data_IF_533584443315
#
_entry.id   IF_533584443315
#
_cell.length_a   1.000
_cell.length_b   1.000
_cell.length_c   1.000
_cell.angle_alpha   90.00
_cell.angle_beta   90.00
_cell.angle_gamma   90.00
#
_symmetry.space_group_name_H-M   'P 1'
#
loop_
_entity.id
_entity.type
_entity.pdbx_description
1 polymer ?
#
# COMPACT_ATOMS: atom_id res chain seq x y z
N UNK A 1 11.51 4.33 -2.89
CA UNK A 1 12.61 3.25 -4.01
C UNK A 1 12.75 4.06 -5.09
N UNK A 2 14.01 4.19 -5.40
CA UNK A 2 14.54 5.17 -6.72
C UNK A 2 13.92 3.55 -8.00
N UNK A 3 13.74 4.41 -9.55
CA UNK A 3 13.40 3.57 -10.49
C UNK A 3 14.43 2.65 -11.02
N UNK A 4 15.61 2.40 -10.35
CA UNK A 4 16.68 1.40 -10.98
C UNK A 4 16.84 1.06 -9.53
N UNK A 5 17.41 -0.58 -9.78
CA UNK A 5 18.05 -1.16 -8.84
C UNK A 5 19.14 -2.01 -9.69
N UNK A 6 20.15 -2.67 -8.56
CA UNK A 6 21.36 -3.09 -9.13
C UNK A 6 20.35 -5.12 -9.01
N UNK A 7 20.67 -6.05 -9.87
CA UNK A 7 19.87 -7.13 -9.79
C UNK A 7 20.93 -8.00 -10.35
N UNK A 8 21.12 -8.97 -9.91
CA UNK A 8 21.93 -10.34 -10.34
C UNK A 8 20.89 -11.28 -10.54
N UNK A 9 21.10 -11.16 -11.82
CA UNK A 9 20.31 -12.40 -12.82
C UNK A 9 20.64 -13.75 -12.64
N UNK A 10 22.00 -14.17 -11.77
CA UNK A 10 22.22 -15.71 -11.47
C UNK A 10 21.58 -16.01 -10.26
N UNK A 11 21.28 -14.95 -8.90
CA UNK A 11 20.55 -15.74 -8.36
C UNK A 11 19.15 -15.87 -8.40
N UNK A 12 18.45 -15.27 -9.81
CA UNK A 12 17.25 -15.61 -10.45
C UNK A 12 17.47 -16.89 -10.78
N UNK A 13 18.05 -16.90 -11.68
CA UNK A 13 17.63 -17.78 -12.72
C UNK A 13 18.44 -19.60 -12.17
N UNK A 14 19.51 -19.47 -11.05
CA UNK A 14 19.72 -20.45 -10.61
C UNK A 14 19.27 -20.74 -9.39
N UNK A 15 18.13 -20.19 -9.09
CA UNK A 15 17.39 -20.47 -7.59
C UNK A 15 15.85 -20.71 -8.56
N UNK A 16 15.32 -20.55 -9.78
CA UNK A 16 14.11 -20.71 -10.36
C UNK A 16 13.19 -19.71 -9.91
N UNK A 17 13.57 -18.22 -9.54
CA UNK A 17 12.99 -17.93 -9.22
C UNK A 17 11.65 -17.27 -10.35
N UNK A 18 10.53 -16.65 -9.81
CA UNK A 18 9.44 -15.66 -10.40
C UNK A 18 9.66 -14.13 -10.28
N UNK A 19 9.43 -13.07 -11.23
CA UNK A 19 9.51 -11.90 -10.42
C UNK A 19 8.06 -11.31 -11.34
N UNK A 20 7.20 -10.62 -10.70
CA UNK A 20 6.23 -10.41 -11.20
C UNK A 20 5.70 -8.69 -11.20
N UNK A 21 5.64 -8.04 -12.32
CA UNK A 21 5.58 -6.54 -12.12
C UNK A 21 3.74 -6.51 -12.02
N UNK A 22 3.59 -5.73 -10.92
CA UNK A 22 1.74 -5.35 -11.19
C UNK A 22 1.50 -3.64 -10.72
N UNK A 23 0.97 -3.44 -11.60
CA UNK A 23 0.20 -1.92 -11.59
C UNK A 23 -1.12 -1.61 -11.40
N UNK A 24 -1.94 -1.06 -10.69
CA UNK A 24 -3.40 -1.72 -10.83
C UNK A 24 -3.73 -2.73 -10.74
N UNK A 25 -4.48 -3.25 -9.79
CA UNK A 25 -5.48 -4.34 -9.74
C UNK A 25 -6.64 -4.49 -10.74
N UNK A 26 -7.06 -5.69 -10.92
CA UNK A 26 -8.30 -6.20 -11.56
C UNK A 26 -9.72 -5.29 -10.95
N UNK A 27 -10.72 -4.57 -11.04
CA UNK A 27 -11.78 -4.48 -10.50
C UNK A 27 -12.49 -5.31 -9.92
N UNK A 28 -12.59 -6.81 -10.02
CA UNK A 28 -12.94 -8.03 -8.79
C UNK A 28 -12.33 -7.83 -7.94
N UNK A 29 -10.91 -6.87 -7.64
CA UNK A 29 -10.02 -7.18 -6.70
C UNK A 29 -10.16 -6.37 -5.27
N UNK A 30 -11.01 -5.08 -6.30
CA UNK A 30 -11.63 -4.06 -4.89
C UNK A 30 -12.54 -4.69 -4.50
N UNK A 31 -13.56 -5.71 -5.15
CA UNK A 31 -14.56 -5.95 -4.74
C UNK A 31 -14.82 -6.94 -3.46
N UNK A 32 -13.36 -8.03 -3.92
CA UNK A 32 -13.11 -8.73 -3.04
C UNK A 32 -12.23 -8.28 -1.95
N UNK A 33 -11.64 -7.38 -1.85
CA UNK A 33 -11.13 -6.50 -0.44
C UNK A 33 -12.26 -6.19 0.48
N UNK A 34 -13.46 -5.26 -0.01
CA UNK A 34 -14.71 -5.16 0.55
C UNK A 34 -15.37 -6.73 1.32
N UNK A 35 -15.77 -7.40 0.57
CA UNK A 35 -16.20 -8.72 1.21
C UNK A 35 -15.25 -9.40 2.57
N UNK A 36 -13.54 -9.12 2.21
CA UNK A 36 -12.82 -9.85 3.11
C UNK A 36 -13.20 -8.94 4.34
N UNK A 37 -13.19 -7.03 4.03
CA UNK A 37 -13.84 -6.51 5.59
C UNK A 37 -14.98 -6.48 6.03
N UNK A 38 -15.52 -6.97 5.10
CA UNK A 38 -17.30 -7.25 5.71
C UNK A 38 -17.24 -8.73 6.63
N UNK A 39 -16.73 -9.64 5.89
CA UNK A 39 -16.74 -10.85 6.82
C UNK A 39 -15.63 -11.02 7.93
N UNK A 40 -15.07 -10.01 7.88
CA UNK A 40 -14.21 -9.74 9.59
C UNK A 40 -12.52 -10.48 9.53
N UNK A 41 -12.39 -10.65 7.54
CA UNK A 41 -11.52 -11.75 7.52
C UNK A 41 -9.74 -10.89 7.52
N UNK A 42 -10.17 -9.52 7.52
CA UNK A 42 -8.94 -8.47 7.08
C UNK A 42 -9.92 -7.44 8.21
N UNK A 43 -8.72 -6.67 8.72
CA UNK A 43 -9.53 -5.25 8.90
C UNK A 43 -8.46 -3.97 8.33
N UNK A 44 -8.95 -3.38 8.38
CA UNK A 44 -8.57 -1.95 7.98
C UNK A 44 -7.66 -1.43 8.94
N UNK A 45 -5.99 -1.04 8.53
CA UNK A 45 -5.29 -0.34 9.56
C UNK A 45 -5.42 0.79 9.27
N UNK A 46 -6.05 1.24 10.55
CA UNK A 46 -6.39 2.99 10.95
C UNK A 46 -5.44 4.08 11.06
N UNK A 47 -4.10 4.72 11.03
CA UNK A 47 -3.28 5.09 11.61
C UNK A 47 -4.08 6.40 12.04
N UNK A 48 -4.33 7.52 11.47
CA UNK A 48 -4.45 8.79 12.05
C UNK A 48 -5.45 9.13 11.22
N UNK A 49 -6.79 10.09 11.49
CA UNK A 49 -7.99 11.19 10.41
C UNK A 49 -7.65 12.50 10.96
N UNK A 50 -7.93 13.35 9.76
CA UNK A 50 -7.56 14.80 9.92
C UNK A 50 -8.70 15.29 8.79
N UNK A 51 -9.13 16.41 9.57
CA UNK A 51 -10.01 17.13 8.34
C UNK A 51 -9.11 17.67 7.55
N UNK A 52 -9.99 17.80 6.06
CA UNK A 52 -8.99 18.25 5.01
C UNK A 52 -8.76 19.78 5.32
N UNK A 53 -9.14 20.47 6.52
CA UNK A 53 -8.32 22.16 6.35
C UNK A 53 -7.52 21.97 6.90
N UNK A 54 -6.88 20.11 7.49
CA UNK A 54 -5.31 20.17 7.55
C UNK A 54 -4.26 19.37 6.94
N UNK A 55 -5.25 19.16 5.85
CA UNK A 55 -3.98 18.19 4.34
C UNK A 55 -3.18 18.38 4.08
N UNK A 56 -2.34 19.79 4.44
CA UNK A 56 -1.11 19.65 4.90
C UNK A 56 -0.46 19.15 5.58
N UNK A 57 -0.84 19.15 7.37
CA UNK A 57 -0.20 18.30 8.13
C UNK A 57 -0.43 16.89 8.13
N UNK A 58 -1.19 16.50 7.34
CA UNK A 58 -1.68 14.83 7.40
C UNK A 58 -0.70 14.10 6.00
N UNK A 59 -0.15 15.36 4.84
CA UNK A 59 0.46 15.37 3.86
C UNK A 59 2.22 15.03 4.99
N UNK A 60 2.10 15.97 5.40
CA UNK A 60 3.55 16.03 6.47
C UNK A 60 3.78 14.48 7.07
N UNK A 61 2.87 14.04 7.83
CA UNK A 61 2.41 12.91 8.51
C UNK A 61 2.63 11.69 7.38
N UNK A 62 2.03 12.13 6.22
CA UNK A 62 2.19 10.52 5.43
C UNK A 62 3.46 10.53 5.30
N UNK A 63 4.46 11.84 4.91
CA UNK A 63 5.83 11.55 4.55
C UNK A 63 6.90 11.37 5.22
N UNK A 64 6.52 11.63 6.65
CA UNK A 64 7.62 11.26 7.74
C UNK A 64 7.79 9.67 8.05
N UNK A 65 6.39 8.88 7.31
CA UNK A 65 6.20 7.08 7.11
C UNK A 65 7.13 6.54 9.13
N UNK A 66 6.66 7.26 9.62
CA UNK A 66 6.51 7.38 11.37
C UNK A 66 5.05 6.69 11.36
N UNK A 67 4.60 5.80 11.10
CA UNK A 67 3.35 5.17 10.82
C UNK A 67 3.01 3.41 10.21
N UNK A 68 2.37 2.78 10.90
CA UNK A 68 1.65 1.74 10.28
C UNK A 68 0.27 1.96 10.36
N UNK A 69 -0.37 1.36 8.94
CA UNK A 69 -1.39 1.61 8.21
C UNK A 69 -1.84 2.86 7.44
N UNK A 70 -3.03 3.59 7.27
CA UNK A 70 -3.62 4.40 6.67
C UNK A 70 -3.89 5.63 6.98
N UNK A 71 -3.05 6.79 6.54
CA UNK A 71 -3.94 8.06 6.95
C UNK A 71 -5.48 8.55 6.39
N UNK A 72 -6.12 9.16 6.85
CA UNK A 72 -7.05 9.61 6.55
C UNK A 72 -7.50 10.89 6.51
N UNK A 73 -8.31 11.60 5.61
CA UNK A 73 -8.52 12.69 5.56
C UNK A 73 -10.14 12.70 5.16
N UNK A 74 -10.90 13.31 5.75
CA UNK A 74 -12.10 13.18 5.61
C UNK A 74 -12.56 14.94 5.37
N UNK A 75 -13.81 15.04 4.38
CA UNK A 75 -13.91 16.47 4.01
C UNK A 75 -14.73 17.47 4.73
#
# INVERSE_FOLDING_TARGET
AGPIVEFDLRTFYLRDLTFTGSTVTETATAKNIVTYIEDREIKPCLAEVFPLSELKKAQKKFMEKKHVGNIVVVP
#
